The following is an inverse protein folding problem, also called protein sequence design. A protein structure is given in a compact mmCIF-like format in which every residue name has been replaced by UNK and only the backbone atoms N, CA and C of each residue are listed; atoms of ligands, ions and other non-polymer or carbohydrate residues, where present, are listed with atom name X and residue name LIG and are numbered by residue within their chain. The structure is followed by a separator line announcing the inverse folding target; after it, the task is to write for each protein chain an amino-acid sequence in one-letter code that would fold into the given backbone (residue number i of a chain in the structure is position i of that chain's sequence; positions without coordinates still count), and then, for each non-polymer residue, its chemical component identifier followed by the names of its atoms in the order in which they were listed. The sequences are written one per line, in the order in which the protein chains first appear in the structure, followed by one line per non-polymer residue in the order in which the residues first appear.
data_IF_281816075394
#
_entry.id   IF_281816075394
#
_cell.length_a   1.000
_cell.length_b   1.000
_cell.length_c   1.000
_cell.angle_alpha   90.00
_cell.angle_beta   90.00
_cell.angle_gamma   90.00
#
_symmetry.space_group_name_H-M   'P 1'
#
loop_
_entity.id
_entity.type
_entity.pdbx_description
1 polymer ?
#
# COMPACT_ATOMS: atom_id res chain seq x y z
N UNK A 1 -28.31 5.28 23.21
CA UNK A 1 -27.61 3.91 22.42
C UNK A 1 -26.44 4.45 21.06
N UNK A 2 -26.86 5.36 20.06
CA UNK A 2 -26.30 5.21 19.16
C UNK A 2 -25.20 6.31 19.19
N UNK A 3 -24.93 7.20 20.24
CA UNK A 3 -24.12 8.00 20.34
C UNK A 3 -22.96 7.36 21.00
N UNK A 4 -23.08 6.27 21.94
CA UNK A 4 -22.14 5.39 22.88
C UNK A 4 -21.75 4.48 22.20
N UNK A 5 -21.92 4.24 20.78
CA UNK A 5 -21.88 2.98 19.87
C UNK A 5 -20.98 3.80 18.96
N UNK A 6 -21.38 5.26 18.77
CA UNK A 6 -20.07 5.74 17.51
C UNK A 6 -18.79 6.52 18.45
N UNK A 7 -18.92 7.03 19.72
CA UNK A 7 -18.12 7.10 20.42
C UNK A 7 -17.23 6.23 21.13
N UNK A 8 -17.34 4.29 21.16
CA UNK A 8 -16.75 3.42 21.18
C UNK A 8 -15.99 3.32 19.82
N UNK A 9 -16.56 3.40 19.16
CA UNK A 9 -15.92 2.94 17.88
C UNK A 9 -14.74 4.26 17.33
N UNK A 10 -14.87 5.50 17.76
CA UNK A 10 -13.87 6.53 17.96
C UNK A 10 -12.78 6.52 18.85
N UNK A 11 -13.13 6.03 20.06
CA UNK A 11 -12.04 5.20 21.03
C UNK A 11 -11.15 4.17 20.79
N UNK A 12 -11.54 3.53 19.44
CA UNK A 12 -10.40 1.93 19.48
C UNK A 12 -10.03 2.53 18.98
N UNK A 13 -10.35 3.10 17.38
CA UNK A 13 -9.47 3.76 16.35
C UNK A 13 -8.28 5.05 16.87
N UNK A 14 -8.80 5.19 17.90
CA UNK A 14 -7.30 6.27 18.70
C UNK A 14 -6.99 5.63 19.46
N UNK A 15 -7.18 4.07 20.07
CA UNK A 15 -5.33 3.52 20.38
C UNK A 15 -4.30 3.51 19.75
N UNK A 16 -3.50 2.97 18.43
CA UNK A 16 -2.99 2.64 17.94
C UNK A 16 -2.37 4.70 18.18
N UNK A 17 -2.56 5.21 17.96
CA UNK A 17 -2.25 6.26 17.87
C UNK A 17 -1.59 6.82 19.30
N UNK A 18 -2.11 7.26 20.05
CA UNK A 18 -1.95 7.23 21.67
C UNK A 18 -0.79 6.27 21.90
N UNK A 19 -0.74 4.89 21.15
CA UNK A 19 0.66 4.00 21.65
C UNK A 19 1.64 4.86 20.57
N UNK A 20 1.60 4.87 19.50
CA UNK A 20 2.77 6.31 18.95
C UNK A 20 2.83 7.39 19.42
N UNK A 21 2.05 7.97 20.20
CA UNK A 21 2.41 8.78 20.76
C UNK A 21 3.05 9.23 22.46
N UNK A 22 2.74 7.96 22.87
CA UNK A 22 3.41 7.50 23.89
C UNK A 22 4.82 6.97 23.89
N UNK A 23 5.13 6.51 22.94
CA UNK A 23 6.36 5.94 21.98
C UNK A 23 7.37 7.23 22.12
N UNK A 24 6.89 8.62 21.44
CA UNK A 24 7.71 9.25 21.19
C UNK A 24 8.01 10.17 22.25
N UNK A 25 6.66 10.20 23.47
CA UNK A 25 6.84 10.87 24.84
C UNK A 25 7.97 10.12 25.40
N UNK A 26 8.14 8.61 25.78
CA UNK A 26 8.82 7.98 26.71
C UNK A 26 10.55 8.28 25.79
N UNK A 27 10.89 8.39 24.00
CA UNK A 27 11.73 8.64 23.41
C UNK A 27 12.22 10.09 23.39
N UNK A 28 11.22 11.31 23.82
CA UNK A 28 11.99 12.54 24.05
C UNK A 28 13.03 12.60 25.01
N UNK A 29 12.68 11.64 26.48
CA UNK A 29 14.20 11.39 27.64
C UNK A 29 14.85 11.05 27.45
N UNK A 30 15.14 10.00 26.23
CA UNK A 30 16.33 9.60 26.04
C UNK A 30 17.42 10.18 25.56
N UNK A 31 17.49 11.51 25.16
CA UNK A 31 18.46 12.51 24.61
C UNK A 31 19.24 13.02 25.97
N UNK A 32 17.88 13.10 26.97
CA UNK A 32 18.52 13.96 28.04
C UNK A 32 18.88 12.96 29.21
N UNK A 33 18.75 11.67 29.13
CA UNK A 33 19.31 10.64 30.21
C UNK A 33 20.42 10.33 29.41
N UNK A 34 20.89 10.03 27.93
CA UNK A 34 22.19 10.20 27.65
C UNK A 34 23.20 11.56 27.60
N UNK A 35 22.81 12.30 27.60
CA UNK A 35 23.75 13.53 27.75
C UNK A 35 24.38 13.74 29.46
N UNK A 36 23.35 13.22 30.51
CA UNK A 36 23.41 13.35 31.87
C UNK A 36 24.19 11.97 32.18
N UNK A 37 24.77 11.34 31.09
CA UNK A 37 25.74 10.42 31.47
C UNK A 37 24.65 8.77 31.81
N UNK A 38 23.41 8.97 32.28
CA UNK A 38 22.43 7.43 32.67
C UNK A 38 22.21 6.41 31.36
N UNK A 39 23.23 5.95 30.89
CA UNK A 39 22.92 5.38 30.21
C UNK A 39 22.05 3.90 30.09
N UNK A 40 22.26 3.53 31.48
CA UNK A 40 20.90 2.30 31.54
C UNK A 40 19.87 2.81 31.40
N UNK A 41 19.40 4.27 31.94
CA UNK A 41 18.48 4.62 31.73
C UNK A 41 17.89 4.89 30.25
N UNK A 42 19.16 5.33 29.41
CA UNK A 42 18.80 5.29 28.18
C UNK A 42 18.59 4.23 27.73
N UNK A 43 19.41 3.19 27.91
CA UNK A 43 19.03 1.70 27.35
C UNK A 43 17.42 1.27 26.91
N UNK A 44 17.25 1.29 28.61
CA UNK A 44 15.84 0.75 29.44
C UNK A 44 14.89 1.53 28.37
N UNK A 45 15.03 3.11 28.52
CA UNK A 45 13.95 4.01 27.40
C UNK A 45 13.90 3.77 25.98
N UNK A 46 15.16 3.33 25.50
CA UNK A 46 15.13 2.83 24.42
C UNK A 46 14.56 1.71 24.02
N UNK A 47 14.44 0.33 24.86
CA UNK A 47 13.72 -0.84 24.91
C UNK A 47 12.83 -0.95 24.77
N UNK A 48 12.16 0.41 26.15
CA UNK A 48 10.52 0.34 26.53
C UNK A 48 10.19 0.53 25.45
N UNK A 49 10.65 2.07 24.06
CA UNK A 49 9.76 2.98 23.42
C UNK A 49 10.14 1.85 22.41
N UNK A 50 10.46 1.18 21.81
CA UNK A 50 10.85 0.37 21.18
C UNK A 50 9.82 -0.81 20.70
N UNK A 51 9.53 -1.43 21.65
CA UNK A 51 8.67 -2.33 22.49
C UNK A 51 7.39 -1.92 22.09
N UNK A 52 7.09 -0.75 22.30
CA UNK A 52 5.40 -0.21 22.12
C UNK A 52 5.50 -0.21 20.13
N UNK A 53 6.37 0.04 19.20
CA UNK A 53 6.20 -0.63 18.39
C UNK A 53 5.82 -1.94 17.39
N UNK A 54 6.64 -2.70 18.04
CA UNK A 54 5.63 -4.44 18.24
C UNK A 54 3.96 -4.10 18.80
N UNK A 55 3.91 -3.87 19.47
CA UNK A 55 2.32 -3.55 20.83
C UNK A 55 1.36 -2.97 19.44
N UNK A 56 1.27 -1.55 19.22
CA UNK A 56 0.54 -0.77 18.40
C UNK A 56 0.13 -1.33 17.43
N UNK A 57 1.33 -2.23 16.58
CA UNK A 57 1.00 -3.14 14.91
C UNK A 57 0.05 -4.27 15.22
N UNK A 58 0.43 -4.57 16.49
CA UNK A 58 -0.38 -5.68 16.83
C UNK A 58 -1.92 -5.23 16.82
N UNK A 59 -1.89 -4.06 18.26
CA UNK A 59 -3.55 -3.93 18.29
C UNK A 59 -3.96 -3.55 17.45
N UNK A 60 -3.36 -2.58 16.50
CA UNK A 60 -4.68 -1.73 15.17
C UNK A 60 -4.71 -3.15 14.64
N UNK A 61 -4.33 -4.27 14.11
CA UNK A 61 -4.98 -5.34 13.76
C UNK A 61 -5.90 -5.97 13.70
N UNK A 62 -5.63 -6.12 15.73
CA UNK A 62 -7.29 -7.04 16.47
C UNK A 62 -8.23 -5.88 16.46
N UNK A 63 -7.96 -4.51 16.62
CA UNK A 63 -8.95 -3.47 16.75
C UNK A 63 -9.50 -3.41 15.56
N UNK A 64 -9.20 -3.92 14.75
CA UNK A 64 -9.53 -3.12 12.94
C UNK A 64 -9.61 -1.69 12.88
N UNK A 65 -8.99 -1.31 13.75
CA UNK A 65 -8.80 0.09 13.94
C UNK A 65 -7.63 1.33 13.41
N UNK A 66 -7.79 1.44 11.86
CA UNK A 66 -6.94 2.01 11.38
C UNK A 66 -7.23 3.37 11.20
N UNK A 67 -7.30 4.56 12.06
CA UNK A 67 -7.06 6.00 11.13
C UNK A 67 -5.98 6.74 10.32
N UNK A 68 -7.09 7.41 9.46
CA UNK A 68 -6.29 8.04 8.23
C UNK A 68 -4.99 8.71 8.96
N UNK A 69 -5.43 9.74 10.03
CA UNK A 69 -4.25 10.80 10.85
C UNK A 69 -3.30 9.93 11.01
N UNK A 70 -3.24 8.85 12.11
CA UNK A 70 -2.28 7.14 12.12
C UNK A 70 -1.79 6.82 11.45
N UNK A 71 -2.25 6.61 10.14
CA UNK A 71 -1.17 6.60 8.78
C UNK A 71 -0.06 7.23 8.20
N UNK A 72 -0.75 8.68 8.85
CA UNK A 72 0.19 9.23 8.40
C UNK A 72 1.11 9.94 9.40
N UNK A 73 0.93 9.68 10.93
CA UNK A 73 1.98 9.96 11.45
C UNK A 73 2.66 8.87 11.87
N UNK A 74 2.44 7.62 11.64
CA UNK A 74 3.20 6.79 12.31
C UNK A 74 4.45 7.12 11.33
N UNK A 75 4.77 6.90 10.42
CA UNK A 75 5.87 7.45 8.98
C UNK A 75 6.52 8.50 10.27
N UNK A 76 6.35 9.58 10.48
CA UNK A 76 6.51 10.66 11.00
C UNK A 76 7.28 10.35 12.19
N UNK A 77 6.98 10.01 13.40
CA UNK A 77 7.19 9.39 14.47
C UNK A 77 7.98 8.22 14.38
N UNK A 78 8.24 7.56 13.78
CA UNK A 78 9.30 6.50 13.69
C UNK A 78 10.83 6.79 13.46
N UNK A 79 10.70 8.23 12.19
CA UNK A 79 12.21 8.87 11.93
C UNK A 79 12.86 10.03 13.09
N UNK A 80 11.20 10.46 13.78
CA UNK A 80 11.79 10.93 14.76
C UNK A 80 12.43 10.05 15.82
N UNK A 81 11.86 9.44 15.99
CA UNK A 81 12.61 8.11 16.98
C UNK A 81 13.57 7.59 16.64
N UNK A 82 13.93 7.39 15.67
CA UNK A 82 15.27 6.70 15.25
C UNK A 82 16.32 7.65 15.41
N UNK A 83 16.14 9.26 15.05
CA UNK A 83 17.26 10.46 15.04
C UNK A 83 17.06 10.73 16.56
N UNK A 84 16.08 10.69 17.33
CA UNK A 84 16.53 10.79 19.01
C UNK A 84 17.28 9.91 19.61
N UNK A 85 17.19 8.69 19.03
CA UNK A 85 18.14 7.40 19.73
C UNK A 85 19.45 7.93 19.06
N UNK A 86 19.59 7.95 18.06
CA UNK A 86 20.70 8.19 17.32
C UNK A 86 21.76 9.17 17.54
N UNK A 87 21.30 10.56 17.32
CA UNK A 87 21.78 11.78 17.29
C UNK A 87 22.80 11.84 18.95
N UNK A 88 22.74 11.46 20.13
CA UNK A 88 22.69 11.55 21.48
C UNK A 88 24.07 10.47 21.26
N UNK A 89 24.01 9.41 20.85
CA UNK A 89 24.97 8.42 20.75
C UNK A 89 26.35 9.03 20.12
N UNK A 90 25.91 9.57 18.52
CA UNK A 90 26.97 10.04 17.66
C UNK A 90 27.91 11.26 18.30
N UNK A 91 27.61 11.65 19.09
CA UNK A 91 28.03 12.56 20.22
C UNK A 91 29.37 11.80 20.96
N UNK A 92 29.06 10.92 21.60
CA UNK A 92 29.90 9.99 22.50
C UNK A 92 30.96 8.76 21.52
N UNK A 93 30.13 8.64 20.34
CA UNK A 93 31.26 7.72 20.04
C UNK A 93 32.24 7.85 19.26
N UNK A 94 33.44 7.63 19.30
CA UNK A 94 34.59 7.55 17.77
C UNK A 94 33.92 7.52 16.51
N UNK A 95 34.68 8.81 15.92
CA UNK A 95 33.93 9.55 14.52
C UNK A 95 33.87 8.38 13.56
N UNK A 96 34.48 7.52 13.72
CA UNK A 96 34.33 6.10 12.93
C UNK A 96 33.04 5.77 12.49
N UNK A 97 32.24 5.37 14.42
CA UNK A 97 31.22 4.45 14.86
C UNK A 97 30.13 5.86 14.44
N UNK A 98 30.25 6.98 14.58
CA UNK A 98 29.59 8.15 14.53
C UNK A 98 29.12 8.22 12.90
N UNK A 99 29.86 8.27 12.45
CA UNK A 99 29.94 8.47 10.89
C UNK A 99 29.13 7.16 10.27
N UNK A 100 28.91 5.82 10.68
CA UNK A 100 28.28 4.49 10.54
C UNK A 100 26.98 4.45 11.14
N UNK A 101 26.64 5.16 12.33
CA UNK A 101 25.86 5.03 12.35
C UNK A 101 24.88 6.73 11.72
N UNK A 102 25.62 7.76 11.22
CA UNK A 102 25.23 8.54 10.59
C UNK A 102 24.29 8.02 9.31
N UNK A 103 25.38 6.85 8.24
CA UNK A 103 24.85 5.70 7.40
C UNK A 103 23.04 5.93 7.57
N UNK A 104 23.35 4.77 8.90
CA UNK A 104 21.61 4.65 9.21
C UNK A 104 20.65 5.31 9.17
N UNK A 105 21.10 6.26 9.92
CA UNK A 105 19.93 7.71 9.53
C UNK A 105 19.60 8.02 8.16
N UNK A 106 21.08 8.12 7.35
CA UNK A 106 20.86 8.83 5.79
C UNK A 106 19.81 7.68 5.04
N UNK A 107 20.13 5.96 5.28
CA UNK A 107 19.64 5.48 4.49
C UNK A 107 17.77 5.15 5.36
N UNK A 108 17.34 5.59 6.77
CA UNK A 108 16.29 5.54 7.42
C UNK A 108 15.49 6.99 6.55
N UNK A 109 15.87 8.08 6.23
CA UNK A 109 15.96 9.22 5.58
C UNK A 109 15.31 8.87 4.21
N UNK A 110 16.37 8.15 2.89
CA UNK A 110 16.05 7.20 2.09
C UNK A 110 14.73 6.86 1.97
N UNK A 111 15.17 5.92 2.61
CA UNK A 111 13.56 5.08 2.92
C UNK A 111 12.41 5.68 2.93
N UNK A 112 12.45 6.63 3.95
CA UNK A 112 11.09 8.00 3.94
C UNK A 112 11.19 8.60 2.59
N UNK A 113 11.86 9.13 1.67
CA UNK A 113 11.76 9.74 0.90
C UNK A 113 10.99 8.58 -0.55
N UNK A 114 11.43 8.05 -0.63
CA UNK A 114 10.81 6.71 -1.75
C UNK A 114 9.50 6.44 -1.41
N UNK A 115 9.15 6.10 0.33
CA UNK A 115 7.19 6.15 0.61
C UNK A 115 7.06 7.95 0.09
N UNK A 116 7.41 8.74 0.99
CA UNK A 116 6.89 10.13 0.24
C UNK A 116 6.64 10.56 -0.99
N UNK A 117 7.64 10.08 -2.10
CA UNK A 117 7.61 9.97 -3.33
C UNK A 117 6.41 8.78 -3.56
N UNK A 118 6.30 8.06 -3.77
CA UNK A 118 5.68 6.80 -4.02
C UNK A 118 4.15 7.26 -3.26
N UNK A 119 3.76 7.89 -2.47
CA UNK A 119 2.73 8.27 -1.87
C UNK A 119 2.26 9.58 -2.51
N UNK A 120 2.73 10.77 -3.06
CA UNK A 120 2.76 11.61 -4.19
C UNK A 120 2.20 11.45 -5.36
N UNK A 121 2.41 10.55 -5.94
CA UNK A 121 2.03 9.11 -7.14
C UNK A 121 0.63 9.01 -6.83
N UNK A 122 0.37 8.98 -5.40
CA UNK A 122 -1.35 8.21 -5.42
C UNK A 122 -0.90 7.11 -5.49
N UNK A 123 -0.07 6.44 -4.85
CA UNK A 123 0.65 4.64 -4.52
C UNK A 123 0.35 4.97 -3.15
N UNK A 124 -0.27 3.83 -2.56
CA UNK A 124 0.01 3.40 -1.01
C UNK A 124 0.94 2.65 -0.22
N UNK A 125 1.86 2.93 -0.10
CA UNK A 125 3.21 2.12 -0.05
C UNK A 125 3.04 1.79 1.32
N UNK A 126 2.89 0.14 1.45
CA UNK A 126 2.72 -0.79 2.68
C UNK A 126 4.01 -1.32 2.98
N UNK A 127 4.07 -1.63 4.27
CA UNK A 127 5.34 -1.69 5.34
C UNK A 127 5.52 -3.18 4.96
N UNK A 128 6.55 -3.59 4.23
CA UNK A 128 6.67 -5.01 4.22
C UNK A 128 7.62 -5.48 5.20
N UNK A 129 7.63 -6.90 5.25
CA UNK A 129 7.91 -7.42 6.55
C UNK A 129 9.78 -7.29 6.67
N UNK A 130 10.20 -7.36 5.79
CA UNK A 130 11.92 -6.71 5.65
C UNK A 130 11.78 -5.03 6.21
N UNK A 131 11.00 -4.57 6.02
CA UNK A 131 10.78 -3.35 6.64
C UNK A 131 10.47 -2.93 7.94
N UNK A 132 9.85 -4.20 8.35
CA UNK A 132 10.15 -4.28 10.15
C UNK A 132 11.13 -4.81 11.16
N UNK A 133 11.95 -6.00 10.11
CA UNK A 133 13.20 -6.31 10.67
C UNK A 133 14.23 -5.45 10.57
N UNK A 134 14.34 -4.75 9.68
CA UNK A 134 15.40 -3.80 9.90
C UNK A 134 15.11 -2.61 11.02
N UNK A 135 13.87 -2.42 11.20
CA UNK A 135 13.61 -1.12 12.53
C UNK A 135 14.06 -2.14 13.79
N UNK A 136 13.51 -3.04 13.58
CA UNK A 136 13.91 -3.90 15.32
C UNK A 136 15.37 -4.42 15.67
N UNK A 137 16.09 -4.33 14.36
CA UNK A 137 17.77 -3.99 13.86
C UNK A 137 17.99 -2.89 14.46
N UNK A 138 17.82 -2.01 13.77
CA UNK A 138 18.20 -0.42 14.70
C UNK A 138 17.99 -0.35 16.26
N UNK A 139 16.39 -1.15 16.19
CA UNK A 139 16.12 -0.40 17.52
C UNK A 139 17.81 -1.14 18.48
N UNK A 140 17.63 -2.39 18.43
CA UNK A 140 18.59 -3.50 19.03
C UNK A 140 20.26 -2.72 19.28
N UNK A 141 20.16 -2.49 17.92
CA UNK A 141 21.33 -2.06 17.55
C UNK A 141 22.05 -0.89 18.66
N UNK A 142 21.16 0.18 18.48
CA UNK A 142 21.07 1.74 19.87
C UNK A 142 20.91 0.98 20.64
N UNK A 143 19.99 0.43 21.38
CA UNK A 143 20.18 0.23 22.79
C UNK A 143 21.22 -0.54 23.18
N UNK A 144 21.94 -1.60 22.31
CA UNK A 144 22.86 -2.73 22.73
C UNK A 144 24.54 -1.39 22.58
N UNK A 145 24.26 -0.37 21.80
CA UNK A 145 25.60 0.55 21.95
C UNK A 145 25.45 1.32 23.49
N UNK A 146 24.01 1.75 23.77
CA UNK A 146 23.54 2.49 25.42
C UNK A 146 24.05 1.37 26.56
N UNK A 147 23.82 0.25 26.06
CA UNK A 147 24.48 -0.73 27.52
C UNK A 147 26.03 -1.10 27.04
N UNK A 148 26.23 -1.01 26.36
CA UNK A 148 27.55 -1.20 26.34
C UNK A 148 28.75 -0.33 26.42
N UNK A 149 28.41 1.38 26.27
CA UNK A 149 29.04 1.92 26.86
C UNK A 149 28.78 2.32 28.60
N UNK A 150 27.30 1.66 29.01
CA UNK A 150 27.43 1.58 30.59
C UNK A 150 28.12 0.25 31.47
N UNK A 151 28.20 -0.14 30.77
CA UNK A 151 28.81 -1.51 31.64
C UNK A 151 30.02 -1.61 31.28
N UNK A 152 31.27 -0.64 30.19
CA UNK A 152 32.10 -1.22 29.84
C UNK A 152 32.62 -2.28 28.72
N UNK A 153 31.21 -3.10 28.32
CA UNK A 153 31.54 -3.97 28.02
C UNK A 153 32.05 -4.60 26.61
N UNK A 154 32.70 -5.51 26.62
CA UNK A 154 33.36 -5.94 25.11
C UNK A 154 32.74 -5.83 24.06
N UNK A 155 32.64 -4.75 23.15
CA UNK A 155 31.59 -4.66 21.98
C UNK A 155 31.65 -5.61 21.35
N UNK A 156 32.01 -6.91 21.51
CA UNK A 156 32.35 -7.84 19.87
C UNK A 156 31.65 -7.94 19.27
N UNK A 157 30.07 -7.98 19.45
CA UNK A 157 29.22 -8.22 18.70
C UNK A 157 28.61 -6.98 18.39
N UNK A 158 28.83 -5.94 18.21
CA UNK A 158 28.43 -4.29 17.97
C UNK A 158 28.70 -4.20 16.73
N UNK A 159 29.64 -4.66 16.19
CA UNK A 159 30.32 -4.67 14.51
C UNK A 159 29.11 -5.93 13.99
N UNK A 160 29.02 -6.67 14.28
CA UNK A 160 28.12 -7.56 13.71
C UNK A 160 26.92 -7.61 13.57
N UNK A 161 25.78 -6.94 14.33
CA UNK A 161 25.01 -6.56 14.64
C UNK A 161 24.68 -5.18 13.89
N UNK A 162 25.97 -4.01 13.68
CA UNK A 162 25.82 -2.92 12.87
C UNK A 162 25.84 -3.48 11.47
N UNK A 163 26.48 -4.42 10.83
CA UNK A 163 26.73 -4.99 9.36
C UNK A 163 25.49 -5.48 8.84
N UNK A 164 24.54 -6.79 9.70
CA UNK A 164 23.29 -7.01 9.87
C UNK A 164 22.55 -5.69 9.86
N UNK A 165 22.15 -4.86 10.49
CA UNK A 165 21.28 -3.67 10.42
C UNK A 165 21.60 -3.06 9.28
N UNK A 166 22.74 -2.67 8.82
CA UNK A 166 22.94 -1.69 7.46
C UNK A 166 22.31 -2.75 6.70
N UNK A 167 23.01 -4.09 6.48
CA UNK A 167 22.57 -4.82 5.27
C UNK A 167 21.28 -5.32 5.04
N UNK A 168 20.51 -5.24 6.11
CA UNK A 168 18.64 -4.88 6.14
C UNK A 168 18.46 -4.24 5.49
N UNK A 169 18.99 -2.97 5.97
CA UNK A 169 18.18 -1.77 5.89
C UNK A 169 18.09 -1.01 4.33
N UNK A 170 19.48 -1.50 3.75
CA UNK A 170 19.63 -1.43 2.00
C UNK A 170 19.23 -2.66 1.74
N UNK A 171 18.93 -3.70 2.03
CA UNK A 171 17.71 -4.33 1.19
C UNK A 171 16.75 -3.75 1.01
N UNK A 172 16.09 -3.19 2.46
CA UNK A 172 14.57 -3.02 2.72
C UNK A 172 14.87 -1.67 1.39
N UNK A 173 15.56 -0.45 1.17
CA UNK A 173 15.78 0.73 0.31
C UNK A 173 15.63 -0.12 -1.19
N UNK A 174 16.17 -1.11 -1.30
CA UNK A 174 16.41 -1.87 -2.60
C UNK A 174 14.59 -2.23 -3.08
N UNK A 175 14.63 -2.91 -2.21
CA UNK A 175 13.13 -3.69 -2.00
C UNK A 175 11.82 -2.63 -2.35
N UNK A 176 12.00 -1.78 -1.81
CA UNK A 176 10.91 -0.21 -1.47
C UNK A 176 11.25 0.93 -2.96
N UNK A 177 12.39 0.38 -3.52
CA UNK A 177 12.34 0.89 -5.04
C UNK A 177 11.58 0.01 -6.13
N UNK A 178 11.70 -1.13 -6.04
CA UNK A 178 11.87 -2.06 -6.72
C UNK A 178 9.70 -1.90 -6.72
N UNK A 179 9.40 -1.73 -5.63
CA UNK A 179 8.07 -2.13 -5.22
C UNK A 179 7.51 -0.53 -6.10
N UNK A 180 8.05 0.55 -5.69
CA UNK A 180 7.62 1.36 -6.43
C UNK A 180 7.39 1.78 -7.75
N UNK A 181 8.42 1.25 -8.39
CA UNK A 181 8.78 0.97 -10.06
C UNK A 181 7.76 0.05 -10.64
N UNK A 182 7.35 -0.82 -10.40
CA UNK A 182 6.24 -2.00 -10.06
C UNK A 182 4.94 -1.19 -10.79
N UNK A 183 4.59 -0.75 -9.19
CA UNK A 183 2.91 -0.07 -9.33
C UNK A 183 3.59 1.17 -10.54
N UNK A 184 4.08 1.79 -10.82
CA UNK A 184 4.17 2.56 -11.36
C UNK A 184 3.88 2.05 -13.42
N UNK A 185 4.91 1.10 -13.26
CA UNK A 185 4.28 -0.11 -14.69
C UNK A 185 2.68 -0.50 -14.77
N UNK A 186 2.31 -1.05 -13.30
CA UNK A 186 1.07 -1.33 -13.37
C UNK A 186 0.23 -0.22 -13.70
N UNK A 187 0.14 1.22 -13.23
CA UNK A 187 -0.38 2.40 -13.53
C UNK A 187 -0.65 2.50 -15.12
N UNK A 188 0.33 2.52 -15.73
CA UNK A 188 0.95 2.85 -16.89
C UNK A 188 0.25 2.04 -17.88
N UNK A 189 0.61 0.65 -17.87
CA UNK A 189 -0.66 -0.52 -18.18
C UNK A 189 -2.14 -0.16 -17.99
N UNK A 190 -2.06 0.16 -16.96
CA UNK A 190 -3.75 0.02 -16.95
C UNK A 190 -4.36 1.27 -17.62
N UNK A 191 -3.30 2.08 -17.80
CA UNK A 191 -3.82 3.83 -18.48
C UNK A 191 -4.05 3.74 -20.07
N UNK A 192 -2.93 2.56 -20.28
CA UNK A 192 -2.78 2.02 -21.87
C UNK A 192 -4.13 1.21 -22.28
N UNK A 193 -4.58 0.52 -21.53
CA UNK A 193 -5.48 -0.57 -21.56
C UNK A 193 -6.79 -0.07 -21.65
N UNK A 194 -7.05 1.21 -20.83
CA UNK A 194 -8.40 1.39 -20.66
C UNK A 194 -8.41 2.24 -22.36
N UNK A 195 -6.66 3.01 -22.61
CA UNK A 195 -6.95 3.97 -23.80
C UNK A 195 -7.16 3.25 -24.70
N UNK A 196 -6.81 2.15 -25.06
CA UNK A 196 -7.27 1.08 -25.91
C UNK A 196 -8.57 0.28 -26.36
N UNK A 197 -9.35 0.15 -25.15
CA UNK A 197 -10.62 -0.55 -25.25
C UNK A 197 -11.53 0.45 -25.37
N UNK A 198 -11.38 1.85 -24.95
CA UNK A 198 -11.99 3.40 -25.42
C UNK A 198 -12.18 3.40 -26.94
N UNK A 199 -10.90 3.14 -27.57
CA UNK A 199 -10.89 3.79 -28.90
C UNK A 199 -11.16 2.18 -30.17
N UNK A 200 -11.62 1.09 -29.24
CA UNK A 200 -12.33 0.00 -29.91
C UNK A 200 -13.31 -0.09 -30.19
N UNK A 201 -13.78 0.49 -28.30
CA UNK A 201 -15.46 1.15 -28.48
C UNK A 201 -16.01 1.52 -29.67
N UNK A 202 -15.04 3.03 -29.38
CA UNK A 202 -15.42 4.12 -30.35
C UNK A 202 -15.45 3.90 -31.99
N UNK A 203 -14.62 3.03 -32.44
CA UNK A 203 -14.23 1.97 -33.79
C UNK A 203 -15.11 1.23 -34.30
N UNK A 204 -16.07 0.26 -33.18
CA UNK A 204 -16.86 -0.62 -33.09
C UNK A 204 -18.00 0.39 -33.52
N UNK A 205 -18.20 1.26 -32.52
CA UNK A 205 -19.51 2.24 -32.85
C UNK A 205 -19.53 2.75 -34.29
N UNK A 206 -18.53 3.83 -34.46
CA UNK A 206 -18.70 4.05 -35.82
C UNK A 206 -18.76 3.60 -37.29
N UNK A 207 -18.01 1.98 -37.00
CA UNK A 207 -18.26 0.96 -38.32
C UNK A 207 -19.73 0.49 -37.99
N UNK A 208 -20.54 0.46 -36.94
CA UNK A 208 -21.96 0.31 -36.67
C UNK A 208 -22.76 1.14 -37.48
N UNK A 209 -22.06 2.57 -37.11
CA UNK A 209 -23.04 3.78 -37.82
C UNK A 209 -22.94 3.78 -39.06
N UNK A 210 -21.57 3.26 -40.00
CA UNK A 210 -21.27 3.60 -41.20
C UNK A 210 -22.15 2.59 -41.98
N UNK A 211 -21.94 1.62 -41.45
CA UNK A 211 -22.55 0.29 -41.91
C UNK A 211 -24.64 0.47 -41.97
N UNK A 212 -24.73 0.75 -40.99
CA UNK A 212 -26.24 1.35 -41.06
C UNK A 212 -26.60 2.66 -41.84
N UNK A 213 -25.63 3.45 -42.23
CA UNK A 213 -25.68 4.44 -42.88
C UNK A 213 -25.32 4.19 -44.53
N UNK A 214 -24.72 2.76 -44.93
CA UNK A 214 -24.73 2.46 -46.24
C UNK A 214 -25.78 1.58 -46.38
N UNK A 215 -25.98 0.72 -45.57
CA UNK A 215 -27.89 -0.18 -45.59
C UNK A 215 -28.87 0.92 -45.79
N UNK A 216 -29.12 2.54 -45.31
CA UNK A 216 -30.20 3.52 -45.54
C UNK A 216 -29.57 3.79 -47.20
N UNK A 217 -28.85 4.02 -47.92
CA UNK A 217 -28.32 4.32 -49.06
C UNK A 217 -28.74 3.09 -50.01
N UNK A 218 -28.64 1.71 -49.58
CA UNK A 218 -28.57 1.06 -50.83
C UNK A 218 -29.84 0.31 -51.03
N UNK A 219 -30.92 1.20 -50.30
CA UNK A 219 -32.38 0.18 -50.48
C UNK A 219 -32.61 1.54 -51.54
N UNK A 220 -32.72 0.55 -52.56
CA UNK A 220 -33.00 1.28 -54.13
C UNK A 220 -34.27 1.36 -53.98
N UNK A 221 -35.27 2.39 -54.87
CA UNK A 221 -36.39 2.08 -55.24
C UNK A 221 -37.47 1.25 -55.94
N UNK A 222 -36.16 0.23 -56.51
CA UNK A 222 -36.90 -0.74 -57.46
C UNK A 222 -36.87 -2.06 -56.21
N UNK A 223 -36.50 -1.85 -55.00
CA UNK A 223 -36.42 -3.04 -53.50
C UNK A 223 -37.34 -2.65 -53.39
N UNK A 224 -38.32 -0.95 -53.19
CA UNK A 224 -39.69 -1.28 -52.58
C UNK A 224 -40.76 -1.82 -53.29
N UNK A 225 -40.82 -1.62 -55.15
CA UNK A 225 -41.54 -2.09 -55.67
C UNK A 225 -42.04 -3.64 -56.11
N UNK A 226 -40.22 -4.38 -55.87
CA UNK A 226 -40.89 -5.84 -55.57
C UNK A 226 -40.95 -6.11 -54.61
N UNK A 227 -41.05 -5.51 -53.23
CA UNK A 227 -41.76 -5.85 -52.10
C UNK A 227 -43.50 -5.64 -52.16
N UNK A 228 -43.96 -4.56 -52.99
CA UNK A 228 -44.93 -4.44 -53.37
C UNK A 228 -45.68 -5.16 -54.57
N UNK A 229 -45.03 -6.14 -55.27
CA UNK A 229 -45.74 -6.46 -56.08
C UNK A 229 -45.83 -7.73 -54.97
N UNK A 230 -45.10 -8.51 -54.55
CA UNK A 230 -44.96 -9.72 -53.72
C UNK A 230 -45.91 -9.25 -52.61
N UNK A 231 -46.27 -8.23 -52.31
CA UNK A 231 -47.73 -8.08 -51.24
C UNK A 231 -49.08 -8.15 -51.30
N UNK A 232 -48.86 -7.79 -53.20
CA UNK A 232 -50.18 -7.97 -54.33
C UNK A 232 -50.38 -8.83 -55.07
N UNK A 233 -49.49 -10.24 -54.90
CA UNK A 233 -49.77 -11.14 -55.41
C UNK A 233 -51.02 -11.87 -54.84
N UNK A 234 -51.85 -12.36 -55.94
CA UNK A 234 -53.37 -13.08 -55.00
C UNK A 234 -52.58 -14.59 -54.51
N UNK A 235 -53.50 -14.33 -53.39
CA UNK A 235 -53.12 -16.11 -52.78
C UNK A 235 -54.01 -16.69 -53.53
N UNK A 236 -53.84 -17.53 -54.48
CA UNK A 236 -54.31 -19.16 -55.62
C UNK A 236 -53.95 -19.77 -54.60
N UNK A 237 -54.17 -21.24 -54.56
CA UNK A 237 -53.48 -22.24 -54.52
C UNK A 237 -52.32 -22.49 -53.36
N UNK A 238 -52.76 -22.86 -52.01
CA UNK A 238 -52.50 -23.79 -51.06
C UNK A 238 -53.59 -23.73 -50.27
N UNK A 239 -54.70 -24.80 -50.86
CA UNK A 239 -55.28 -25.78 -50.26
C UNK A 239 -55.47 -27.22 -50.86
N UNK A 240 -54.23 -27.83 -50.78
CA UNK A 240 -54.12 -29.29 -50.65
C UNK A 240 -52.85 -29.94 -50.52
N UNK A 241 -53.00 -29.88 -48.87
CA UNK A 241 -52.66 -30.92 -48.12
C UNK A 241 -53.13 -30.82 -46.77
N UNK A 242 -54.23 -31.28 -46.28
CA UNK A 242 -55.05 -32.03 -45.04
C UNK A 242 -54.74 -33.44 -45.61
N UNK A 243 -53.68 -34.08 -44.38
CA UNK A 243 -53.51 -35.62 -43.96
C UNK A 243 -52.84 -35.63 -43.52
N UNK A 244 -52.46 -36.29 -42.26
CA UNK A 244 -51.47 -36.58 -41.39
C UNK A 244 -50.78 -35.70 -40.62
N UNK A 245 -50.66 -35.92 -39.21
CA UNK A 245 -51.15 -36.65 -37.83
C UNK A 245 -51.32 -35.94 -36.45
N UNK A 246 -51.85 -36.24 -35.90
CA UNK A 246 -52.30 -35.90 -34.65
C UNK A 246 -51.52 -36.90 -33.82
N UNK A 247 -50.15 -35.88 -32.81
CA UNK A 247 -48.88 -36.22 -32.20
C UNK A 247 -48.55 -35.53 -30.95
N UNK A 248 -49.30 -35.48 -29.94
CA UNK A 248 -48.80 -35.42 -28.63
C UNK A 248 -48.58 -34.19 -28.36
N UNK A 249 -49.37 -33.49 -27.42
CA UNK A 249 -49.00 -33.28 -25.83
C UNK A 249 -48.59 -33.61 -25.13
N UNK A 250 -48.03 -32.75 -23.77
CA UNK A 250 -47.18 -32.98 -22.98
C UNK A 250 -45.35 -32.91 -22.56
N UNK A 251 -44.81 -32.21 -21.92
CA UNK A 251 -45.40 -32.10 -20.34
C UNK A 251 -44.49 -31.33 -19.93
N UNK A 252 -44.68 -30.38 -18.97
CA UNK A 252 -44.06 -29.67 -17.91
C UNK A 252 -43.12 -30.83 -17.09
N UNK A 253 -42.41 -30.59 -16.79
CA UNK A 253 -41.23 -30.50 -15.34
C UNK A 253 -40.10 -29.40 -15.40
#
# INVERSE_FOLDING_TARGET
MGSDLVNKERRIKQVPNLITLSRLLIASFIPSAAISGNLVLAAVLTIAAASTDGIDGIAARKLNATSEFGKNLDPVCDKFFAAILTVPLMIKLPAIASIGLGVNLVLEAGIAGINLKSKAKGNNPRTTWLGKIKTALLSSLLAAFYISFSHKFNPAFIPTLYALTTTFQTLTCINYQKIDKQKDKEKEILSTNQTTNHNEETQTQQTKTKTIEQSKETFTISDYQKLKEELTAPKEDLEKDKSIDNGFQKTKK
#
